data_IF_823266195333
#
_entry.id   IF_823266195333
#
_cell.length_a   1.000
_cell.length_b   1.000
_cell.length_c   1.000
_cell.angle_alpha   90.00
_cell.angle_beta   90.00
_cell.angle_gamma   90.00
#
_symmetry.space_group_name_H-M   'P 1'
#
loop_
_entity.id
_entity.type
_entity.pdbx_description
1 polymer ?
#
# COMPACT_ATOMS: atom_id res chain seq x y z
N UNK A 1 15.88 16.82 7.05
CA UNK A 1 15.90 17.21 7.79
C UNK A 1 15.31 17.01 9.22
N UNK A 2 15.84 17.03 10.79
CA UNK A 2 14.96 17.06 11.46
C UNK A 2 14.09 17.78 12.10
N UNK A 3 13.24 17.26 13.11
CA UNK A 3 11.87 17.69 13.73
C UNK A 3 11.55 17.03 15.01
N UNK A 4 11.77 18.08 15.98
CA UNK A 4 11.61 17.64 17.72
C UNK A 4 10.41 18.22 18.03
N UNK A 5 9.56 17.23 17.90
CA UNK A 5 8.24 17.04 18.35
C UNK A 5 7.58 17.63 19.84
N UNK A 6 9.12 17.32 20.82
CA UNK A 6 8.89 17.42 21.81
C UNK A 6 9.68 19.15 22.14
N UNK A 7 9.66 19.72 20.71
CA UNK A 7 9.65 21.26 21.13
C UNK A 7 8.44 21.78 21.31
N UNK A 8 8.48 23.18 22.19
CA UNK A 8 7.25 24.49 22.22
C UNK A 8 6.95 25.36 20.97
N UNK A 9 8.44 25.26 20.35
CA UNK A 9 8.23 26.25 18.97
C UNK A 9 8.34 25.88 17.82
N UNK A 10 7.73 23.75 17.39
CA UNK A 10 7.58 23.66 16.51
C UNK A 10 7.23 24.29 15.38
N UNK A 11 6.15 24.96 15.13
CA UNK A 11 6.19 25.74 14.09
C UNK A 11 7.13 26.64 13.71
N UNK A 12 7.80 27.67 14.31
CA UNK A 12 8.89 28.56 14.14
C UNK A 12 10.00 27.76 14.12
N UNK A 13 10.31 26.99 14.32
CA UNK A 13 11.57 25.73 14.36
C UNK A 13 11.67 25.58 13.22
N UNK A 14 10.47 24.80 12.63
CA UNK A 14 9.97 24.40 11.43
C UNK A 14 11.02 25.60 10.44
N UNK A 15 9.83 27.18 10.22
CA UNK A 15 9.74 27.90 9.30
C UNK A 15 11.32 28.25 9.22
N UNK A 16 12.37 28.51 9.91
CA UNK A 16 13.70 28.81 10.27
C UNK A 16 14.18 27.86 9.36
N UNK A 17 14.20 26.88 9.19
CA UNK A 17 14.96 25.06 8.95
C UNK A 17 14.47 25.05 7.33
N UNK A 18 13.27 25.19 7.14
CA UNK A 18 12.51 24.85 6.04
C UNK A 18 12.60 26.28 4.84
N UNK A 19 13.06 27.47 5.14
CA UNK A 19 13.21 28.85 4.34
C UNK A 19 14.30 28.76 3.81
N UNK A 20 15.73 28.25 3.59
CA UNK A 20 16.77 27.55 3.23
C UNK A 20 16.68 27.37 1.45
N UNK A 21 15.33 26.37 1.05
CA UNK A 21 15.13 26.21 0.16
C UNK A 21 13.72 25.87 -0.44
N UNK A 22 13.06 26.35 -1.20
CA UNK A 22 11.72 26.15 -1.50
C UNK A 22 11.11 24.96 -2.05
N UNK A 23 10.89 23.63 -1.78
CA UNK A 23 10.98 22.70 -1.97
C UNK A 23 9.31 21.99 -1.23
N UNK A 24 9.07 21.51 -2.10
CA UNK A 24 7.11 21.25 -2.06
C UNK A 24 6.99 20.38 -0.87
N UNK A 25 7.71 19.40 -0.86
CA UNK A 25 7.37 18.51 0.33
C UNK A 25 7.76 18.86 1.48
N UNK A 26 8.74 19.99 1.66
CA UNK A 26 8.72 20.53 3.07
C UNK A 26 7.74 21.76 3.28
N UNK A 27 6.70 22.28 2.36
CA UNK A 27 5.71 23.13 2.33
C UNK A 27 5.08 21.90 2.89
N UNK A 28 4.47 21.08 2.39
CA UNK A 28 3.34 20.11 2.55
C UNK A 28 3.13 19.98 3.92
N UNK A 29 4.36 19.33 4.56
CA UNK A 29 4.84 19.22 5.67
C UNK A 29 4.25 20.37 6.79
N UNK A 30 4.80 21.62 6.09
CA UNK A 30 4.42 22.94 7.20
C UNK A 30 3.25 23.21 6.73
N UNK A 31 2.29 23.33 6.24
CA UNK A 31 0.77 23.09 5.50
C UNK A 31 -0.10 22.40 6.66
N UNK A 32 0.66 21.12 6.20
CA UNK A 32 -0.12 19.86 7.47
C UNK A 32 0.36 20.65 8.84
N UNK A 33 1.05 20.64 9.45
CA UNK A 33 1.40 21.21 10.94
C UNK A 33 0.75 22.33 11.30
N UNK A 34 0.88 23.73 10.39
CA UNK A 34 0.08 24.62 10.30
C UNK A 34 -2.12 24.68 10.40
N UNK A 35 -2.64 23.82 9.73
CA UNK A 35 -3.40 22.82 9.87
C UNK A 35 -3.96 22.17 10.99
N UNK A 36 -3.06 21.26 11.57
CA UNK A 36 -2.93 20.63 12.73
C UNK A 36 -2.85 21.43 13.67
N UNK A 37 -2.14 22.29 14.23
CA UNK A 37 -2.14 22.92 15.21
C UNK A 37 -3.05 24.13 14.98
N UNK A 38 -3.75 24.50 14.53
CA UNK A 38 -5.17 25.30 14.20
C UNK A 38 -6.31 25.27 15.39
N UNK A 39 -7.14 25.72 15.30
CA UNK A 39 -8.26 25.47 16.04
C UNK A 39 -9.81 24.61 15.56
N UNK A 40 -9.59 24.13 13.54
CA UNK A 40 -10.43 23.52 12.79
C UNK A 40 -10.57 22.20 13.80
N UNK A 41 -11.38 21.22 14.12
CA UNK A 41 -11.66 19.89 14.07
C UNK A 41 -11.36 19.28 13.59
N UNK A 42 -11.57 19.49 12.11
CA UNK A 42 -11.55 18.67 11.05
C UNK A 42 -10.46 19.04 9.94
N UNK A 43 -9.17 17.80 8.94
CA UNK A 43 -8.66 18.10 8.19
C UNK A 43 -9.70 17.86 6.96
N UNK A 44 -9.34 19.21 5.98
CA UNK A 44 -9.66 18.41 4.65
C UNK A 44 -8.35 17.58 3.79
N UNK A 45 -9.02 16.69 3.32
CA UNK A 45 -8.06 15.60 2.46
C UNK A 45 -7.92 15.09 0.91
N UNK A 46 -7.55 15.88 0.02
CA UNK A 46 -7.92 14.89 -1.53
C UNK A 46 -7.38 13.66 -1.56
N UNK A 47 -8.09 12.73 -2.44
CA UNK A 47 -7.92 11.12 -2.57
C UNK A 47 -7.31 11.74 -3.96
N UNK A 48 -6.68 10.48 -4.00
CA UNK A 48 -6.19 10.31 -5.93
C UNK A 48 -7.09 9.18 -6.66
N UNK A 49 -8.46 9.24 -5.80
CA UNK A 49 -9.70 8.59 -6.50
C UNK A 49 -9.06 7.46 -7.67
N UNK A 50 -9.42 6.35 -6.99
CA UNK A 50 -9.67 5.36 -8.28
C UNK A 50 -10.16 5.52 -9.54
N UNK A 51 -10.87 6.19 -9.50
CA UNK A 51 -12.08 6.29 -10.89
C UNK A 51 -11.81 7.91 -11.85
N UNK A 52 -10.13 8.42 -11.33
CA UNK A 52 -9.57 9.19 -12.02
C UNK A 52 -9.87 10.75 -11.74
N UNK A 53 -11.40 11.00 -10.62
CA UNK A 53 -11.47 12.59 -10.23
C UNK A 53 -11.01 12.20 -8.71
N UNK A 54 -10.18 13.80 -8.19
CA UNK A 54 -10.06 13.13 -6.73
C UNK A 54 -11.31 13.62 -5.41
N UNK A 55 -11.41 12.96 -4.60
CA UNK A 55 -12.58 12.77 -3.61
C UNK A 55 -11.78 13.71 -2.35
N UNK A 56 -12.08 14.89 -1.89
CA UNK A 56 -12.27 15.30 -0.78
C UNK A 56 -12.82 14.88 0.38
N UNK A 57 -12.04 14.47 1.08
CA UNK A 57 -12.48 13.91 2.36
C UNK A 57 -11.78 14.89 3.92
N UNK A 58 -13.22 14.81 4.55
CA UNK A 58 -12.85 15.50 5.50
C UNK A 58 -12.54 14.68 7.27
N UNK A 59 -11.01 14.76 7.51
CA UNK A 59 -10.67 13.95 8.87
C UNK A 59 -10.64 14.76 10.20
N UNK A 60 -11.47 13.86 10.98
CA UNK A 60 -12.16 14.62 12.21
C UNK A 60 -10.45 14.46 12.68
N UNK A 61 -9.92 15.34 13.03
CA UNK A 61 -8.58 15.24 14.24
C UNK A 61 -8.79 14.31 15.60
N UNK A 62 -9.40 14.52 16.10
CA UNK A 62 -9.78 12.98 16.92
C UNK A 62 -9.80 11.83 16.80
N UNK A 63 -9.93 11.63 15.42
CA UNK A 63 -9.81 10.20 15.19
C UNK A 63 -8.93 9.82 14.58
N UNK A 64 -7.70 10.83 14.20
CA UNK A 64 -6.44 11.06 13.74
C UNK A 64 -5.54 10.46 15.12
N UNK A 65 -5.92 11.33 16.41
CA UNK A 65 -5.19 10.96 17.38
C UNK A 65 -5.60 9.20 18.09
N UNK A 66 -6.44 9.19 18.11
CA UNK A 66 -7.23 7.83 18.58
C UNK A 66 -6.36 6.53 17.62
N UNK A 67 -6.67 6.80 16.46
CA UNK A 67 -5.86 5.90 15.43
C UNK A 67 -3.98 5.84 15.12
N UNK A 68 -3.79 6.49 15.98
CA UNK A 68 -1.84 6.94 16.12
C UNK A 68 -1.87 6.20 17.36
N UNK A 69 -2.44 6.04 18.41
CA UNK A 69 -2.32 5.47 19.88
C UNK A 69 -2.95 4.34 19.41
N UNK A 70 -3.63 3.29 18.91
CA UNK A 70 -3.71 2.04 18.36
C UNK A 70 -2.71 1.64 18.06
N UNK A 71 -2.31 2.59 16.97
CA UNK A 71 -0.77 2.11 15.52
C UNK A 71 0.62 1.44 16.76
N UNK A 72 0.55 3.12 17.68
CA UNK A 72 2.11 2.52 18.73
C UNK A 72 1.54 1.58 19.73
N UNK A 73 0.18 1.30 20.62
CA UNK A 73 -0.08 0.40 20.89
C UNK A 73 0.24 -0.94 20.61
N UNK A 74 0.06 -1.25 19.25
CA UNK A 74 0.56 -2.15 18.53
C UNK A 74 1.56 -2.91 18.11
N UNK A 75 2.59 -2.01 17.80
CA UNK A 75 3.84 -1.58 17.77
C UNK A 75 4.42 -1.65 18.77
N UNK A 76 3.84 -1.63 20.12
CA UNK A 76 4.67 -1.78 21.42
C UNK A 76 5.58 -0.69 21.65
N UNK A 77 5.69 0.36 20.59
CA UNK A 77 7.02 1.40 20.41
C UNK A 77 6.84 2.25 21.95
N UNK A 78 7.64 2.41 22.62
CA UNK A 78 8.37 3.47 23.76
C UNK A 78 7.30 4.76 23.67
N UNK A 79 6.17 5.37 24.04
CA UNK A 79 5.59 6.36 24.13
C UNK A 79 6.83 8.06 23.83
N UNK A 80 8.02 7.75 24.08
CA UNK A 80 8.63 8.92 24.33
C UNK A 80 9.89 8.13 23.64
N UNK A 81 10.88 9.45 23.09
CA UNK A 81 12.61 8.93 22.94
C UNK A 81 12.52 8.30 21.48
N UNK A 82 11.51 7.97 20.92
CA UNK A 82 11.56 7.12 19.52
C UNK A 82 12.00 8.44 18.05
N UNK A 83 12.61 8.06 17.36
CA UNK A 83 13.35 8.32 16.61
C UNK A 83 12.74 8.15 15.07
N UNK A 84 12.05 8.60 14.08
CA UNK A 84 11.27 7.82 13.02
C UNK A 84 11.84 9.05 11.81
N UNK A 85 11.92 8.22 11.04
CA UNK A 85 12.17 8.74 9.49
C UNK A 85 10.66 8.77 8.87
N UNK A 86 10.98 10.32 8.02
CA UNK A 86 9.51 10.15 7.24
C UNK A 86 10.16 10.69 5.93
N UNK A 87 10.29 9.45 4.79
CA UNK A 87 10.39 9.23 3.41
C UNK A 87 9.32 8.85 2.50
N UNK A 88 8.28 9.18 3.25
CA UNK A 88 6.68 9.04 2.05
C UNK A 88 6.10 10.99 1.56
N UNK A 89 5.69 10.65 0.69
CA UNK A 89 5.18 12.31 0.08
C UNK A 89 4.42 12.40 1.32
N UNK A 90 4.24 13.78 1.66
CA UNK A 90 3.60 14.47 2.97
C UNK A 90 2.39 15.22 3.12
N UNK A 91 1.69 14.44 1.31
CA UNK A 91 0.42 14.83 0.34
C UNK A 91 -0.55 13.42 0.70
N UNK A 92 0.00 12.83 0.93
CA UNK A 92 -0.62 11.39 1.44
C UNK A 92 -0.94 11.14 3.18
N UNK A 93 -2.00 10.32 3.44
CA UNK A 93 -2.50 10.25 4.68
C UNK A 93 -1.20 9.44 5.48
N UNK A 94 -0.62 8.49 4.72
CA UNK A 94 0.66 7.42 5.26
C UNK A 94 1.21 8.35 5.97
N UNK A 95 1.79 9.35 5.48
CA UNK A 95 2.63 10.82 5.97
C UNK A 95 2.36 10.89 7.19
N UNK A 96 0.65 11.92 6.84
CA UNK A 96 0.05 12.87 7.98
C UNK A 96 0.31 12.08 9.15
N UNK A 97 -0.62 11.23 9.03
CA UNK A 97 -0.55 9.86 10.24
C UNK A 97 0.74 9.42 10.72
N UNK A 98 2.14 9.46 10.40
CA UNK A 98 2.96 9.34 10.82
C UNK A 98 3.46 11.02 11.74
N UNK A 99 3.42 11.75 11.02
CA UNK A 99 3.39 13.23 11.69
C UNK A 99 2.03 13.02 12.80
N UNK A 100 1.01 12.97 13.12
CA UNK A 100 0.19 12.35 13.70
C UNK A 100 1.07 12.22 15.10
N UNK A 101 1.20 10.99 14.67
CA UNK A 101 1.65 10.03 15.84
C UNK A 101 3.26 10.56 16.48
N UNK A 102 4.13 11.23 15.43
CA UNK A 102 5.12 11.83 16.53
C UNK A 102 4.70 13.30 16.84
N UNK A 103 3.27 14.14 16.82
CA UNK A 103 2.84 14.95 17.53
C UNK A 103 2.45 14.50 18.79
N UNK A 104 1.74 13.55 18.91
CA UNK A 104 1.35 13.10 20.43
C UNK A 104 2.01 12.33 20.99
N UNK A 105 2.84 11.63 20.51
CA UNK A 105 4.07 10.95 21.22
C UNK A 105 5.68 11.38 21.50
N UNK A 106 5.62 13.07 21.07
CA UNK A 106 6.47 13.96 21.01
C UNK A 106 7.91 13.33 20.21
N UNK A 107 8.28 12.54 19.64
CA UNK A 107 8.92 12.07 18.58
C UNK A 107 9.84 13.16 17.89
N UNK A 108 11.05 12.28 17.27
CA UNK A 108 12.20 13.15 16.77
C UNK A 108 12.19 12.76 15.36
N UNK A 109 11.68 13.23 14.58
CA UNK A 109 11.38 12.95 13.23
C UNK A 109 12.70 13.36 12.34
N UNK A 110 13.36 12.45 11.49
CA UNK A 110 13.92 12.80 10.32
C UNK A 110 13.16 12.98 8.91
N UNK A 111 13.11 13.73 8.09
CA UNK A 111 12.36 13.75 6.94
C UNK A 111 13.17 14.52 6.02
N UNK A 112 13.53 13.45 4.91
CA UNK A 112 13.89 13.41 3.71
C UNK A 112 13.00 13.44 2.43
N UNK A 113 13.34 14.24 1.02
CA UNK A 113 12.57 14.22 0.27
C UNK A 113 12.32 12.94 -0.75
N UNK A 114 10.90 12.67 -0.68
CA UNK A 114 10.37 11.24 -1.58
C UNK A 114 11.31 11.01 -2.31
N UNK A 115 11.78 9.55 -2.27
CA UNK A 115 12.36 9.34 -3.93
C UNK A 115 12.07 7.83 -3.76
N UNK A 116 12.55 6.64 -4.76
CA UNK A 116 12.76 5.52 -4.94
C UNK A 116 13.71 4.83 -4.01
N UNK A 117 14.80 5.44 -3.82
CA UNK A 117 15.78 5.23 -2.68
C UNK A 117 16.26 6.23 -1.02
N UNK A 118 15.05 5.80 -0.44
CA UNK A 118 14.86 6.67 0.61
C UNK A 118 16.29 6.71 1.65
N UNK A 119 17.03 5.63 1.90
CA UNK A 119 17.55 5.17 3.04
C UNK A 119 19.26 5.33 2.05
N UNK A 120 19.42 5.13 1.10
CA UNK A 120 20.55 5.54 0.38
C UNK A 120 21.90 6.27 0.95
N UNK A 121 21.54 7.41 1.60
CA UNK A 121 22.41 8.14 2.16
C UNK A 121 22.32 8.75 3.47
N UNK A 122 21.38 7.51 3.99
CA UNK A 122 21.01 7.86 5.53
C UNK A 122 22.22 6.40 6.23
N UNK A 123 22.96 7.18 7.42
CA UNK A 123 24.08 6.65 8.33
C UNK A 123 23.41 6.43 9.50
N UNK A 124 21.95 6.70 9.91
CA UNK A 124 22.14 7.11 11.30
C UNK A 124 20.87 5.88 11.87
N UNK A 125 20.65 5.40 12.68
CA UNK A 125 19.36 4.63 13.23
C UNK A 125 17.59 5.26 13.22
N UNK A 126 17.03 4.35 13.00
CA UNK A 126 15.98 4.82 13.09
C UNK A 126 14.78 3.78 13.56
N UNK A 127 13.64 3.77 14.99
CA UNK A 127 13.08 3.43 15.28
C UNK A 127 11.57 2.97 14.33
N UNK A 128 11.37 3.86 13.92
CA UNK A 128 10.27 3.70 12.80
C UNK A 128 10.38 4.08 11.65
N UNK A 129 9.92 3.85 10.34
CA UNK A 129 9.73 4.48 9.19
C UNK A 129 8.15 3.91 8.25
N UNK A 130 7.89 4.49 7.24
CA UNK A 130 6.71 3.95 6.53
C UNK A 130 7.27 3.33 5.04
N UNK A 131 7.00 3.02 4.34
CA UNK A 131 7.54 3.15 2.88
C UNK A 131 6.82 2.37 2.04
N UNK A 132 6.44 2.72 0.36
CA UNK A 132 5.94 1.85 -0.01
C UNK A 132 6.89 0.69 -0.97
N UNK A 133 6.17 -0.62 -1.39
CA UNK A 133 7.03 -1.78 -1.48
C UNK A 133 8.18 -1.20 -2.84
N UNK A 134 7.95 -1.04 -3.24
CA UNK A 134 9.30 0.25 -4.15
C UNK A 134 10.21 0.34 -4.05
N UNK A 135 10.01 1.71 -2.93
CA UNK A 135 11.16 2.06 -2.18
C UNK A 135 11.83 1.21 -1.14
N UNK A 136 10.83 0.05 -0.51
CA UNK A 136 11.83 -1.28 0.40
C UNK A 136 12.65 -1.57 -0.55
N UNK A 137 12.33 -2.22 -1.97
CA UNK A 137 13.18 -3.01 -2.83
C UNK A 137 14.65 -2.44 -2.69
N UNK A 138 14.26 -1.06 -3.13
CA UNK A 138 15.19 -0.31 -3.44
C UNK A 138 16.74 0.08 -2.27
N UNK A 139 16.09 0.03 -1.37
CA UNK A 139 16.52 0.26 0.36
C UNK A 139 16.83 -0.75 0.84
N UNK A 140 16.69 -2.55 0.44
CA UNK A 140 17.09 -3.23 0.83
C UNK A 140 18.00 -3.25 2.00
N UNK A 141 19.50 -2.97 1.02
CA UNK A 141 20.60 -3.21 1.56
C UNK A 141 20.87 -2.27 3.14
N UNK A 142 19.94 -1.63 3.24
CA UNK A 142 19.88 -0.34 4.29
C UNK A 142 18.77 -0.28 5.21
N UNK A 143 18.26 -1.58 5.65
CA UNK A 143 17.02 -1.75 5.90
C UNK A 143 17.33 -2.19 7.63
N UNK A 144 18.60 -2.60 7.64
CA UNK A 144 18.96 -2.78 9.51
C UNK A 144 19.31 -1.51 9.74
N UNK A 145 19.54 -0.19 9.18
CA UNK A 145 19.22 0.80 9.90
C UNK A 145 17.19 1.47 11.08
N UNK A 146 16.92 0.23 10.50
CA UNK A 146 15.31 0.71 10.39
C UNK A 146 15.07 -0.32 11.37
N UNK A 147 14.72 -0.23 12.91
CA UNK A 147 13.84 -1.30 13.79
C UNK A 147 12.74 -1.81 12.97
N UNK A 148 11.64 -0.67 12.76
CA UNK A 148 10.37 -1.59 12.44
C UNK A 148 9.96 -0.46 10.99
N UNK A 149 9.64 -1.23 10.03
CA UNK A 149 9.48 -0.77 8.91
C UNK A 149 7.41 -1.08 8.57
N UNK A 150 6.55 0.01 8.34
CA UNK A 150 5.65 -0.54 7.83
C UNK A 150 5.51 0.03 6.38
N UNK A 151 5.06 -0.57 5.61
CA UNK A 151 4.97 -1.18 4.38
C UNK A 151 3.14 -0.90 3.68
N UNK A 152 3.54 -0.26 2.96
CA UNK A 152 1.81 0.20 2.67
C UNK A 152 1.56 0.20 0.92
N UNK A 153 0.69 1.05 0.90
CA UNK A 153 0.06 1.96 -0.89
C UNK A 153 -0.35 0.67 -1.80
N UNK A 154 0.31 -0.45 -1.94
CA UNK A 154 0.04 -1.66 -2.64
C UNK A 154 0.47 -3.19 -2.26
N UNK A 155 0.09 -4.28 -2.26
CA UNK A 155 0.64 -5.51 -2.26
C UNK A 155 2.21 -5.73 -2.12
N UNK A 156 3.04 -6.16 -1.19
CA UNK A 156 4.54 -6.84 -0.88
C UNK A 156 4.14 -7.91 -1.85
N UNK A 157 5.08 -7.96 -3.18
CA UNK A 157 4.97 -9.15 -3.81
C UNK A 157 5.91 -10.22 -3.42
N UNK A 158 5.39 -11.38 -3.76
CA UNK A 158 6.36 -13.30 -3.20
C UNK A 158 7.64 -12.62 -3.30
N UNK A 159 8.43 -11.90 -3.90
CA UNK A 159 9.99 -11.94 -4.40
C UNK A 159 10.39 -10.96 -3.21
N UNK A 160 9.74 -9.73 -3.10
CA UNK A 160 10.03 -9.04 -1.91
C UNK A 160 10.05 -9.58 -0.21
N UNK A 161 8.90 -9.95 -0.51
CA UNK A 161 8.59 -11.00 1.16
C UNK A 161 9.67 -11.77 1.76
N UNK A 162 10.22 -12.77 0.04
CA UNK A 162 11.18 -13.66 0.58
C UNK A 162 12.64 -13.01 1.01
N UNK A 163 13.05 -11.83 -0.38
CA UNK A 163 14.13 -10.63 0.33
C UNK A 163 13.92 -10.14 1.81
N UNK A 164 12.77 -10.09 2.06
CA UNK A 164 12.85 -9.50 3.86
C UNK A 164 12.81 -10.98 4.40
N UNK A 165 13.22 -12.06 4.51
CA UNK A 165 13.39 -12.90 5.79
C UNK A 165 14.80 -12.84 6.31
N UNK A 166 15.14 -12.53 6.22
CA UNK A 166 17.11 -12.43 6.26
C UNK A 166 17.66 -10.98 6.93
N UNK A 167 16.46 -10.02 7.40
CA UNK A 167 16.61 -8.65 7.37
C UNK A 167 16.20 -8.81 8.92
N UNK A 168 17.35 -7.90 9.54
CA UNK A 168 17.19 -7.40 11.13
C UNK A 168 15.58 -6.87 11.22
N UNK A 169 15.19 -6.02 10.48
CA UNK A 169 14.10 -5.14 10.75
C UNK A 169 13.25 -5.79 10.83
N UNK A 170 11.84 -5.26 12.00
CA UNK A 170 10.64 -6.36 11.90
C UNK A 170 9.72 -5.24 10.80
N UNK A 171 9.38 -6.06 9.60
CA UNK A 171 8.41 -5.68 9.09
C UNK A 171 6.76 -5.69 9.15
N UNK A 172 6.09 -5.00 8.60
CA UNK A 172 5.07 -4.91 8.71
C UNK A 172 4.07 -4.70 7.47
N UNK A 173 3.03 -5.42 6.61
CA UNK A 173 2.65 -5.02 5.54
C UNK A 173 1.24 -4.54 6.41
N UNK A 174 0.86 -3.41 5.47
CA UNK A 174 -0.20 -2.49 6.46
C UNK A 174 -1.34 -2.98 5.49
N UNK A 175 -2.83 -3.24 5.85
CA UNK A 175 -4.04 -2.86 4.79
C UNK A 175 -4.39 -1.52 5.30
N UNK A 176 -5.24 -0.70 4.71
CA UNK A 176 -5.90 0.23 4.75
C UNK A 176 -6.12 1.26 4.07
N UNK A 177 -6.80 2.35 3.88
CA UNK A 177 -7.38 3.48 2.87
C UNK A 177 -7.42 4.64 3.65
N UNK A 178 -7.30 5.81 2.61
CA UNK A 178 -7.30 7.26 3.15
C UNK A 178 -8.99 7.45 3.72
N UNK A 179 -9.78 7.01 3.51
CA UNK A 179 -11.07 6.90 4.08
C UNK A 179 -10.78 5.87 5.57
N UNK A 180 -10.28 5.28 5.80
CA UNK A 180 -9.76 4.69 7.26
C UNK A 180 -8.64 4.94 8.11
N UNK A 181 -8.54 6.24 7.64
CA UNK A 181 -7.47 7.26 8.17
C UNK A 181 -5.88 6.36 8.11
N UNK A 182 -5.77 5.70 7.41
CA UNK A 182 -4.57 4.92 6.62
C UNK A 182 -4.69 3.43 7.38
N UNK A 183 -3.69 2.76 8.00
CA UNK A 183 -4.21 1.47 7.89
C UNK A 183 -4.93 0.93 9.15
N UNK A 184 -5.81 -0.07 9.09
CA UNK A 184 -6.66 -0.57 10.24
C UNK A 184 -6.36 -2.06 10.65
N UNK A 185 -5.13 -2.60 9.70
CA UNK A 185 -4.36 -4.08 9.82
C UNK A 185 -3.27 -4.40 9.66
N UNK A 186 -2.69 -4.83 10.19
CA UNK A 186 -0.89 -5.51 9.53
C UNK A 186 -1.04 -6.73 10.08
N UNK A 187 -0.02 -7.04 8.70
CA UNK A 187 0.61 -8.49 8.90
C UNK A 187 1.79 -8.31 8.82
N UNK A 188 2.84 -9.19 9.81
CA UNK A 188 3.91 -9.40 9.67
C UNK A 188 4.28 -10.23 9.11
N UNK A 189 5.44 -9.64 8.13
CA UNK A 189 6.14 -10.51 6.77
C UNK A 189 7.31 -10.86 6.98
N UNK A 190 8.21 -10.93 8.07
CA UNK A 190 9.24 -11.41 8.20
C UNK A 190 9.76 -12.10 9.29
N UNK A 191 10.46 -13.08 9.75
CA UNK A 191 10.66 -13.16 10.83
C UNK A 191 9.94 -14.84 11.13
N UNK A 192 10.77 -15.34 12.26
CA UNK A 192 10.06 -16.77 12.64
C UNK A 192 8.67 -16.54 13.00
N UNK A 193 7.84 -15.07 13.65
CA UNK A 193 6.61 -15.34 13.64
C UNK A 193 5.89 -14.37 12.49
N UNK A 194 6.30 -14.57 11.71
CA UNK A 194 5.57 -14.22 10.72
C UNK A 194 4.10 -14.64 10.82
N UNK A 195 3.30 -13.82 9.55
CA UNK A 195 1.49 -14.27 9.78
C UNK A 195 1.34 -13.99 7.75
N UNK A 196 0.83 -15.36 7.90
CA UNK A 196 -0.18 -15.15 6.52
C UNK A 196 -1.00 -14.45 6.26
N UNK A 197 -1.44 -13.48 7.56
CA UNK A 197 -3.07 -12.87 8.04
C UNK A 197 -2.55 -11.53 8.06
N UNK A 198 -3.82 -10.92 8.05
CA UNK A 198 -4.02 -9.48 8.75
C UNK A 198 -4.64 -9.53 10.00
N UNK A 199 -3.65 -8.63 10.89
CA UNK A 199 -4.96 -8.49 12.04
C UNK A 199 -5.26 -7.29 12.24
N UNK A 200 -6.66 -7.25 12.52
CA UNK A 200 -7.23 -5.52 12.61
C UNK A 200 -6.91 -5.14 13.69
N UNK A 201 -7.10 -3.80 14.10
CA UNK A 201 -7.19 -3.23 15.48
C UNK A 201 -8.57 -3.89 16.24
N UNK A 202 -8.17 -3.71 17.47
CA UNK A 202 -9.46 -3.89 18.13
C UNK A 202 -10.93 -3.33 18.24
N UNK A 203 -10.71 -2.47 17.76
CA UNK A 203 -11.61 -1.06 17.52
C UNK A 203 -12.37 -1.45 16.36
N UNK A 204 -12.13 -2.35 15.04
CA UNK A 204 -12.34 -2.59 13.87
C UNK A 204 -13.22 -3.64 13.94
N UNK A 205 -14.52 -3.33 13.73
CA UNK A 205 -15.79 -4.61 13.19
C UNK A 205 -15.26 -5.11 11.63
N UNK A 206 -14.91 -5.91 11.27
CA UNK A 206 -15.34 -6.97 9.64
C UNK A 206 -16.50 -7.47 9.43
N UNK A 207 -16.88 -7.39 7.84
CA UNK A 207 -17.81 -8.15 7.49
C UNK A 207 -17.47 -8.19 6.29
N UNK A 208 -18.13 -9.27 5.60
CA UNK A 208 -17.83 -9.82 4.52
C UNK A 208 -19.59 -9.39 3.47
N UNK A 209 -19.59 -8.87 2.43
CA UNK A 209 -20.98 -9.21 1.47
C UNK A 209 -21.01 -10.33 0.37
N UNK A 210 -22.08 -10.27 0.02
CA UNK A 210 -22.18 -11.08 -1.22
C UNK A 210 -20.99 -11.86 -2.17
N UNK A 211 -20.31 -11.05 -2.44
CA UNK A 211 -19.19 -10.99 -3.18
C UNK A 211 -17.84 -11.19 -2.44
N UNK A 212 -17.86 -11.62 -1.11
CA UNK A 212 -17.03 -11.89 -0.78
C UNK A 212 -16.02 -10.38 0.03
N UNK A 213 -16.35 -9.38 -0.35
CA UNK A 213 -15.69 -8.28 -0.26
C UNK A 213 -15.91 -7.81 1.21
N UNK A 214 -14.91 -6.82 1.60
CA UNK A 214 -14.76 -6.64 2.94
C UNK A 214 -15.54 -5.25 2.82
N UNK A 215 -16.16 -5.91 4.49
CA UNK A 215 -16.89 -3.96 4.88
C UNK A 215 -16.04 -3.60 5.91
N UNK A 216 -15.90 -2.64 6.38
CA UNK A 216 -15.17 -2.23 7.26
C UNK A 216 -16.09 -1.00 8.14
N UNK A 217 -16.02 -1.57 9.37
CA UNK A 217 -16.94 -0.86 10.41
C UNK A 217 -15.58 -0.09 11.10
N UNK A 218 -15.39 1.26 10.71
CA UNK A 218 -14.28 2.24 11.90
C UNK A 218 -15.25 2.79 12.62
N UNK A 219 -14.38 3.07 14.27
CA UNK A 219 -15.11 3.92 15.08
C UNK A 219 -15.48 5.38 14.22
N UNK A 220 -16.87 5.20 15.12
CA UNK A 220 -18.00 6.72 14.37
C UNK A 220 -18.98 6.36 13.20
N UNK A 221 -19.39 4.89 13.38
CA UNK A 221 -20.53 4.40 12.38
C UNK A 221 -20.31 4.91 10.95
N UNK A 222 -19.10 4.71 10.52
CA UNK A 222 -18.87 5.20 9.40
C UNK A 222 -18.35 3.89 8.90
N UNK A 223 -19.48 3.12 8.08
CA UNK A 223 -19.16 1.74 7.04
C UNK A 223 -18.89 2.13 5.59
N UNK A 224 -18.02 1.35 5.89
CA UNK A 224 -16.72 1.21 4.53
C UNK A 224 -16.83 0.23 3.52
N UNK A 225 -18.03 0.36 2.31
CA UNK A 225 -17.39 -1.69 1.63
C UNK A 225 -17.19 -1.11 0.82
N UNK A 226 -15.85 -1.86 0.73
CA UNK A 226 -14.97 -2.29 -0.07
C UNK A 226 -15.14 -2.95 -1.35
N UNK A 227 -14.06 -2.93 -2.58
CA UNK A 227 -13.91 -4.02 -3.54
C UNK A 227 -12.67 -4.81 -3.59
N UNK A 228 -12.17 -5.22 -2.38
CA UNK A 228 -11.16 -6.43 -2.15
C UNK A 228 -11.62 -7.43 -1.64
N UNK A 229 -11.78 -8.39 -2.27
CA UNK A 229 -11.98 -9.92 -2.30
C UNK A 229 -11.06 -10.36 -0.95
N UNK A 230 -11.76 -10.82 0.02
CA UNK A 230 -10.87 -11.50 1.59
C UNK A 230 -11.37 -12.78 1.54
N UNK A 231 -10.11 -13.85 2.37
CA UNK A 231 -11.32 -14.26 3.15
C UNK A 231 -10.76 -14.12 4.85
N UNK A 232 -12.10 -14.67 5.24
CA UNK A 232 -11.78 -14.50 6.96
C UNK A 232 -11.22 -15.50 7.53
N UNK A 233 -10.53 -15.41 8.62
CA UNK A 233 -9.71 -16.43 9.52
C UNK A 233 -10.56 -16.25 10.67
N UNK A 234 -10.89 -15.28 11.09
CA UNK A 234 -11.43 -14.72 12.39
C UNK A 234 -12.09 -13.60 12.04
N UNK A 235 -12.80 -13.11 13.31
CA UNK A 235 -13.65 -11.81 13.29
C UNK A 235 -12.62 -10.39 13.06
N UNK A 236 -11.43 -10.63 13.35
CA UNK A 236 -10.23 -9.65 13.32
C UNK A 236 -9.18 -10.03 12.79
N UNK A 237 -9.36 -11.05 11.69
CA UNK A 237 -8.18 -11.68 10.88
C UNK A 237 -8.46 -12.35 9.31
N UNK A 238 -8.01 -11.60 8.25
CA UNK A 238 -8.28 -11.77 7.00
C UNK A 238 -7.33 -11.93 6.33
N UNK A 239 -6.95 -12.47 4.87
CA UNK A 239 -6.30 -12.65 3.87
C UNK A 239 -6.67 -12.18 2.83
N UNK A 240 -6.01 -10.79 1.90
CA UNK A 240 -6.45 -10.25 0.89
C UNK A 240 -6.40 -11.40 -0.15
N UNK A 241 -7.33 -11.73 -0.94
CA UNK A 241 -7.53 -12.31 -2.07
C UNK A 241 -7.23 -11.61 -3.46
N UNK A 242 -7.72 -10.64 -3.62
CA UNK A 242 -7.65 -9.96 -5.19
C UNK A 242 -8.74 -8.66 -4.92
N UNK A 243 -8.95 -7.87 -5.89
CA UNK A 243 -10.12 -6.74 -6.43
C UNK A 243 -11.34 -7.15 -6.95
N UNK A 244 -12.40 -7.03 -6.71
CA UNK A 244 -13.68 -7.43 -7.77
C UNK A 244 -13.58 -6.64 -8.66
N UNK A 245 -13.17 -5.75 -8.62
CA UNK A 245 -12.77 -4.69 -9.78
C UNK A 245 -12.35 -5.61 -11.10
N UNK A 246 -11.61 -6.72 -10.98
CA UNK A 246 -10.32 -7.36 -11.61
C UNK A 246 -11.15 -8.53 -12.26
N UNK A 247 -12.52 -9.12 -10.95
CA UNK A 247 -12.78 -10.41 -11.58
C UNK A 247 -12.95 -10.54 -12.91
N UNK A 248 -12.91 -11.39 -13.76
CA UNK A 248 -12.76 -11.91 -15.27
C UNK A 248 -14.16 -12.92 -15.11
N UNK A 249 -15.43 -12.63 -15.69
CA UNK A 249 -16.17 -13.39 -16.30
C UNK A 249 -16.08 -13.99 -17.49
N UNK A 250 -15.57 -15.22 -17.20
CA UNK A 250 -15.10 -16.13 -18.80
C UNK A 250 -16.30 -17.73 -18.70
N UNK A 251 -17.06 -17.42 -20.05
CA UNK A 251 -17.96 -18.59 -20.01
C UNK A 251 -18.75 -19.20 -18.88
N UNK A 252 -19.15 -18.31 -18.08
CA UNK A 252 -19.98 -18.27 -16.85
C UNK A 252 -19.41 -18.73 -15.18
N UNK A 253 -17.43 -18.73 -15.49
CA UNK A 253 -16.86 -18.70 -14.49
C UNK A 253 -16.06 -17.26 -14.29
N UNK A 254 -16.43 -16.78 -13.00
CA UNK A 254 -15.89 -15.82 -12.05
C UNK A 254 -14.23 -16.09 -11.85
N UNK A 255 -13.30 -15.71 -12.30
CA UNK A 255 -12.02 -16.00 -12.15
C UNK A 255 -10.98 -14.45 -11.14
N UNK A 256 -10.48 -14.84 -10.42
CA UNK A 256 -10.00 -13.82 -9.67
C UNK A 256 -8.48 -14.04 -10.24
N UNK A 257 -7.99 -12.84 -11.01
CA UNK A 257 -6.54 -13.15 -11.35
C UNK A 257 -5.68 -12.81 -10.82
N UNK A 258 -5.33 -12.30 -9.69
CA UNK A 258 -4.97 -12.30 -8.80
C UNK A 258 -4.16 -13.77 -8.27
N UNK A 259 -5.27 -14.74 -7.89
CA UNK A 259 -5.23 -16.13 -7.71
C UNK A 259 -4.43 -16.54 -8.62
N UNK A 260 -4.32 -16.70 -9.78
CA UNK A 260 -3.64 -17.32 -10.84
C UNK A 260 -2.45 -17.06 -11.42
N UNK A 261 -2.20 -15.00 -11.32
CA UNK A 261 -1.14 -14.52 -11.07
C UNK A 261 0.20 -15.12 -9.89
N UNK A 262 -0.74 -15.39 -8.71
CA UNK A 262 0.39 -15.73 -7.41
C UNK A 262 0.90 -17.19 -7.90
N UNK A 263 0.03 -18.19 -9.04
CA UNK A 263 0.55 -19.04 -8.91
C UNK A 263 2.01 -19.32 -10.10
N UNK A 264 1.59 -18.28 -11.12
CA UNK A 264 2.45 -18.40 -12.63
C UNK A 264 3.49 -17.47 -11.67
N UNK A 265 4.22 -16.57 -10.71
CA UNK A 265 5.43 -16.10 -10.01
C UNK A 265 6.32 -17.16 -10.03
N UNK A 266 5.59 -18.35 -9.92
CA UNK A 266 7.14 -19.40 -9.91
C UNK A 266 7.83 -19.59 -11.37
N UNK A 267 7.41 -19.39 -12.45
CA UNK A 267 7.89 -19.53 -13.83
C UNK A 267 7.68 -18.63 -15.15
N UNK A 268 7.68 -17.24 -14.34
CA UNK A 268 7.34 -15.94 -14.79
C UNK A 268 8.38 -14.98 -14.57
N UNK A 269 9.82 -14.79 -14.75
CA UNK A 269 10.59 -13.84 -14.17
C UNK A 269 10.44 -12.10 -14.68
N UNK A 270 9.57 -11.96 -15.38
CA UNK A 270 9.10 -10.38 -15.81
C UNK A 270 8.07 -9.89 -14.83
N UNK A 271 7.57 -8.64 -15.02
CA UNK A 271 6.44 -8.31 -14.52
C UNK A 271 5.18 -8.62 -15.36
N UNK A 272 4.39 -9.51 -14.66
CA UNK A 272 3.32 -9.63 -15.69
C UNK A 272 1.52 -9.53 -14.74
N UNK A 273 0.60 -9.43 -15.84
CA UNK A 273 -0.51 -9.39 -14.89
C UNK A 273 -1.93 -10.51 -15.80
N UNK A 274 -2.62 -10.97 -15.26
CA UNK A 274 -3.75 -11.18 -16.17
C UNK A 274 -4.65 -10.60 -15.68
N UNK A 275 -5.44 -10.63 -17.20
CA UNK A 275 -6.58 -9.91 -17.41
C UNK A 275 -7.70 -10.52 -18.78
N UNK A 276 -8.79 -9.78 -19.33
CA UNK A 276 -9.17 -9.87 -20.06
C UNK A 276 -9.71 -9.01 -21.17
N UNK A 277 -10.39 -9.57 -22.68
CA UNK A 277 -10.37 -9.00 -23.92
C UNK A 277 -12.17 -9.65 -23.74
N UNK A 278 -12.93 -8.76 -24.66
CA UNK A 278 -13.95 -8.89 -25.14
C UNK A 278 -14.14 -10.51 -26.04
N UNK A 279 -14.77 -11.44 -26.10
CA UNK A 279 -14.95 -12.61 -26.80
C UNK A 279 -16.72 -12.64 -27.29
N UNK A 280 -16.90 -13.18 -27.92
CA UNK A 280 -18.53 -13.39 -28.45
C UNK A 280 -18.79 -14.81 -27.60
N UNK A 281 -18.21 -15.48 -27.66
CA UNK A 281 -18.66 -16.92 -27.09
C UNK A 281 -18.27 -17.37 -25.34
N UNK A 282 -16.82 -16.48 -24.85
CA UNK A 282 -16.88 -16.67 -23.80
C UNK A 282 -17.20 -15.11 -22.65
N UNK A 283 -17.62 -14.33 -23.60
CA UNK A 283 -17.97 -13.17 -22.94
C UNK A 283 -16.77 -12.23 -22.67
N UNK A 284 -15.76 -12.75 -21.65
CA UNK A 284 -14.36 -12.30 -21.67
C UNK A 284 -13.68 -13.17 -21.60
N UNK A 285 -12.26 -13.37 -22.59
CA UNK A 285 -11.63 -14.24 -22.93
C UNK A 285 -10.37 -13.89 -22.33
N UNK A 286 -9.46 -14.57 -21.31
CA UNK A 286 -8.72 -14.29 -20.39
C UNK A 286 -7.72 -14.59 -21.36
N UNK A 287 -6.52 -13.30 -20.47
CA UNK A 287 -5.10 -12.91 -21.45
C UNK A 287 -4.29 -12.85 -19.71
N UNK A 288 -2.63 -13.22 -20.65
CA UNK A 288 -1.63 -12.69 -20.28
C UNK A 288 -0.92 -11.92 -20.45
N UNK A 289 -0.79 -10.65 -19.66
CA UNK A 289 0.27 -9.45 -20.19
C UNK A 289 1.27 -9.40 -19.34
N UNK A 290 2.51 -9.53 -20.20
CA UNK A 290 4.16 -9.53 -19.57
C UNK A 290 4.77 -7.83 -20.00
N UNK A 291 5.32 -7.49 -18.96
CA UNK A 291 5.91 -6.49 -19.41
C UNK A 291 7.26 -6.91 -20.67
N UNK A 292 8.07 -5.98 -21.59
CA UNK A 292 9.22 -6.10 -22.28
C UNK A 292 9.27 -6.79 -23.67
N UNK A 293 10.12 -6.58 -23.88
CA UNK A 293 10.28 -7.43 -25.60
C UNK A 293 9.70 -8.62 -25.42
N UNK A 294 9.06 -8.85 -26.73
CA UNK A 294 8.60 -10.86 -27.18
C UNK A 294 9.37 -11.37 -26.82
N UNK A 295 9.41 -12.59 -26.28
CA UNK A 295 9.78 -13.88 -26.46
C UNK A 295 8.96 -15.08 -26.29
N UNK A 296 10.04 -16.31 -26.58
CA UNK A 296 8.91 -17.55 -27.02
C UNK A 296 8.77 -17.79 -25.30
N UNK A 297 7.59 -17.99 -25.15
CA UNK A 297 6.91 -18.19 -23.65
C UNK A 297 5.75 -19.99 -23.73
N UNK A 298 6.33 -20.51 -22.91
CA UNK A 298 5.34 -21.77 -23.15
C UNK A 298 4.86 -22.04 -21.38
N UNK A 299 3.58 -22.28 -21.39
CA UNK A 299 3.08 -22.78 -19.65
C UNK A 299 3.73 -24.23 -19.65
N UNK A 300 4.19 -24.13 -18.32
CA UNK A 300 4.42 -25.70 -17.83
C UNK A 300 3.32 -26.62 -18.76
N UNK A 301 3.54 -27.91 -18.77
CA UNK A 301 2.45 -28.49 -19.51
C UNK A 301 1.56 -29.14 -18.20
N UNK A 302 2.08 -28.99 -17.35
CA UNK A 302 1.16 -29.33 -16.22
C UNK A 302 0.30 -28.54 -15.30
N UNK A 303 0.53 -26.95 -15.47
CA UNK A 303 0.43 -26.17 -14.75
C UNK A 303 -1.35 -25.81 -15.38
N UNK A 304 -1.85 -25.64 -15.93
CA UNK A 304 -3.19 -25.71 -16.71
C UNK A 304 -3.75 -26.80 -17.40
N UNK A 305 -3.78 -28.13 -16.72
CA UNK A 305 -4.41 -28.99 -16.78
C UNK A 305 -5.70 -29.56 -15.83
N UNK A 306 -6.10 -30.51 -16.19
CA UNK A 306 -7.61 -31.02 -15.35
C UNK A 306 -8.44 -29.50 -15.69
N UNK A 307 -9.01 -29.61 -14.26
CA UNK A 307 -9.78 -28.41 -13.93
C UNK A 307 -9.80 -27.04 -14.50
N UNK A 308 -7.97 -26.63 -13.97
CA UNK A 308 -7.38 -25.69 -14.18
C UNK A 308 -7.43 -25.10 -15.88
N UNK A 309 -7.88 -25.96 -17.05
CA UNK A 309 -7.67 -25.26 -18.44
C UNK A 309 -8.65 -24.06 -18.47
N UNK A 310 -9.63 -24.30 -17.54
CA UNK A 310 -10.81 -23.48 -17.99
C UNK A 310 -10.05 -21.77 -17.76
N UNK A 311 -9.18 -22.07 -16.68
CA UNK A 311 -8.38 -20.40 -16.38
C UNK A 311 -6.68 -20.30 -17.12
N UNK A 312 -6.29 -20.85 -17.95
CA UNK A 312 -5.24 -20.89 -19.16
C UNK A 312 -5.41 -19.55 -19.57
N UNK A 313 -4.76 -18.52 -20.15
CA UNK A 313 -4.69 -17.35 -20.78
C UNK A 313 -4.93 -17.65 -22.17
N UNK A 314 -5.87 -17.20 -23.22
CA UNK A 314 -6.00 -17.73 -24.33
C UNK A 314 -5.10 -16.83 -25.70
N UNK A 315 -4.46 -15.82 -25.31
CA UNK A 315 -3.44 -15.29 -25.61
C UNK A 315 -2.39 -14.27 -24.89
N UNK A 316 -1.14 -14.01 -25.04
CA UNK A 316 0.14 -13.93 -24.32
C UNK A 316 0.27 -12.51 -25.27
N UNK A 317 0.13 -11.36 -24.46
CA UNK A 317 0.43 -10.11 -25.22
C UNK A 317 1.81 -9.67 -24.30
N UNK A 318 2.94 -8.68 -25.46
CA UNK A 318 3.95 -7.86 -24.12
C UNK A 318 3.81 -6.49 -24.50
N UNK A 319 4.26 -5.91 -23.64
CA UNK A 319 4.24 -4.36 -22.96
C UNK A 319 5.23 -4.11 -23.05
N UNK A 320 6.09 -3.18 -24.09
CA UNK A 320 7.56 -2.64 -23.41
C UNK A 320 7.74 -2.20 -21.94
N UNK A 321 6.65 -1.34 -21.73
CA UNK A 321 6.73 -0.74 -20.03
C UNK A 321 5.03 -0.85 -20.20
N UNK A 322 5.20 -1.11 -18.69
CA UNK A 322 3.75 -1.19 -18.51
C UNK A 322 3.96 0.48 -17.43
N UNK A 323 2.09 0.93 -17.21
CA UNK A 323 1.85 1.91 -17.03
C UNK A 323 1.38 2.37 -15.20
N UNK A 324 2.34 3.15 -14.55
CA UNK A 324 2.05 3.22 -13.31
C UNK A 324 1.79 4.22 -12.60
N UNK A 325 1.29 4.43 -11.42
CA UNK A 325 1.02 6.01 -10.69
C UNK A 325 2.36 6.43 -10.30
N UNK A 326 1.83 7.31 -9.71
CA UNK A 326 2.96 7.94 -8.57
C UNK A 326 3.72 6.79 -7.07
N UNK A 327 2.91 6.04 -6.96
CA UNK A 327 3.57 5.25 -6.38
C UNK A 327 4.39 3.96 -7.22
N UNK A 328 4.01 3.81 -7.99
CA UNK A 328 4.93 2.62 -8.71
C UNK A 328 3.42 1.30 -8.69
N UNK A 329 2.60 1.65 -8.73
CA UNK A 329 1.34 0.78 -8.51
C UNK A 329 0.80 0.54 -10.03
N UNK A 330 0.81 -0.50 -10.41
CA UNK A 330 0.34 -0.90 -12.08
C UNK A 330 -0.89 -0.07 -12.36
N UNK A 331 -1.36 0.84 -13.10
CA UNK A 331 -2.73 0.92 -13.94
C UNK A 331 -3.23 -0.33 -15.25
N UNK A 332 -3.40 -1.49 -14.25
CA UNK A 332 -3.95 -2.28 -15.49
C UNK A 332 -5.28 -1.66 -16.25
N UNK A 333 -6.17 -1.09 -16.19
CA UNK A 333 -7.26 -1.05 -16.50
C UNK A 333 -6.73 0.16 -17.70
N UNK A 334 -5.74 0.99 -17.74
CA UNK A 334 -5.05 2.11 -19.14
C UNK A 334 -4.24 1.27 -19.35
N UNK A 335 -3.63 0.43 -19.20
CA UNK A 335 -2.71 -0.90 -19.75
C UNK A 335 -3.36 -1.13 -20.72
N UNK A 336 -4.93 -2.05 -20.55
CA UNK A 336 -5.80 -2.76 -21.38
C UNK A 336 -6.86 -2.01 -21.78
N UNK A 337 -6.95 -0.82 -21.87
CA UNK A 337 -7.98 0.10 -22.88
C UNK A 337 -7.00 0.50 -24.02
N UNK A 338 -5.45 0.51 -23.93
CA UNK A 338 -4.46 1.00 -24.96
C UNK A 338 -4.49 -0.33 -25.37
N UNK A 339 -4.06 -1.34 -24.94
CA UNK A 339 -4.09 -2.86 -25.87
C UNK A 339 -5.03 -3.02 -26.40
N UNK A 340 -6.48 -2.97 -26.09
CA UNK A 340 -7.60 -3.00 -27.11
C UNK A 340 -7.96 -2.43 -28.05
N UNK A 341 -7.11 -1.11 -28.00
CA UNK A 341 -7.33 0.01 -29.22
C UNK A 341 -5.73 -0.77 -30.03
N UNK A 342 -5.83 -1.07 -30.06
CA UNK A 342 -4.11 -1.82 -30.83
C UNK A 342 -4.83 -2.91 -31.89
N UNK A 343 -5.52 -3.84 -31.30
CA UNK A 343 -5.83 -5.15 -31.52
C UNK A 343 -6.83 -5.00 -32.31
N UNK A 344 -8.02 -4.10 -31.71
CA UNK A 344 -8.95 -3.83 -33.08
C UNK A 344 -8.21 -2.75 -34.27
#
# INVERSE_FOLDING_TARGET
>A
MWIDFSSKKILTDFYYNSCKENLHWKDSIFSFLKKWYDNESVLKVSTSGTTGSPKTIFLKKKHMFERAIKTVEFLKLTKRGVRGLLCLSPDFIASKMFLVRAIIFKWKVYCVPPSSNPLKNIKEYFDITSMVPMQVFFSLKYLEYVKILLIGGYSVSDFLEKKLQNISTICYETYGMTETLGHIALRKINGSNKSSFYKSFQDIHLSIDERSCLGIFYPCDSFIQTNDIVSMISSDEFTCIGRYDNVINSGGIKIIPELIEKNMNFFIHRRFFISSIPDKILGEKIVLIIEGSPFQFEYPEFFFNGKNKFYKPKNIFFIPHFIENSLGKLRRKEIMKKLIQKIK
#
